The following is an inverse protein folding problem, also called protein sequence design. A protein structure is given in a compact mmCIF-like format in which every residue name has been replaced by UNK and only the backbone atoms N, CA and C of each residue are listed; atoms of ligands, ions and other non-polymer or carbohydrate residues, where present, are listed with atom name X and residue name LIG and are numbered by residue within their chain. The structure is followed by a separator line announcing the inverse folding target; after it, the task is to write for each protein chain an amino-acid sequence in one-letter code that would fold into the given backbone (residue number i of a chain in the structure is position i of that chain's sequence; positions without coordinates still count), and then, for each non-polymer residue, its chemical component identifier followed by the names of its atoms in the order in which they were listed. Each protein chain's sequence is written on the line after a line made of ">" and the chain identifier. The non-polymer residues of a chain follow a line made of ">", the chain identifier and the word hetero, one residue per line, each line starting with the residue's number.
data_IF_823066220597
#
_entry.id   IF_823066220597
#
_cell.length_a   1.000
_cell.length_b   1.000
_cell.length_c   1.000
_cell.angle_alpha   90.00
_cell.angle_beta   90.00
_cell.angle_gamma   90.00
#
_symmetry.space_group_name_H-M   'P 1'
#
loop_
_entity.id
_entity.type
_entity.pdbx_description
1 polymer ?
#
# COMPACT_ATOMS: atom_id res chain seq x y z
N UNK A 1 11.37 -11.07 -11.56
CA UNK A 1 9.82 -10.21 -11.13
C UNK A 1 9.20 -11.67 -11.15
N UNK A 2 8.43 -11.54 -9.58
CA UNK A 2 7.25 -12.85 -9.20
C UNK A 2 6.31 -12.47 -10.66
N UNK A 3 5.80 -14.08 -10.64
CA UNK A 3 5.33 -14.72 -11.50
C UNK A 3 3.78 -14.24 -11.30
N UNK A 4 3.18 -13.53 -10.11
CA UNK A 4 1.94 -13.91 -9.95
C UNK A 4 1.46 -12.24 -10.45
N UNK A 5 2.75 -11.13 -9.69
CA UNK A 5 2.43 -10.10 -10.43
C UNK A 5 2.92 -9.38 -11.64
N UNK A 6 3.78 -10.31 -12.31
CA UNK A 6 3.64 -10.50 -13.75
C UNK A 6 2.23 -10.66 -14.39
N UNK A 7 1.03 -11.31 -13.47
CA UNK A 7 0.13 -11.69 -14.64
C UNK A 7 -0.37 -10.45 -14.02
N UNK A 8 -0.67 -10.37 -12.80
CA UNK A 8 -1.36 -9.07 -12.60
C UNK A 8 -1.60 -7.86 -13.49
N UNK A 9 -0.34 -7.43 -13.88
CA UNK A 9 -0.23 -6.49 -15.16
C UNK A 9 -1.20 -5.75 -16.19
N UNK A 10 -2.01 -7.47 -16.49
CA UNK A 10 -3.06 -7.36 -16.86
C UNK A 10 -4.33 -6.65 -16.92
N UNK A 11 -4.34 -6.32 -15.78
CA UNK A 11 -5.63 -5.24 -15.53
C UNK A 11 -5.15 -3.87 -15.43
N UNK A 12 -3.65 -3.25 -15.62
CA UNK A 12 -3.27 -2.10 -15.97
C UNK A 12 -3.44 -1.73 -17.33
N UNK A 13 -3.31 0.05 -17.34
CA UNK A 13 -3.00 -0.23 -18.82
C UNK A 13 -1.78 -0.56 -19.36
N UNK A 14 -2.01 -0.27 -20.67
CA UNK A 14 -0.66 -0.74 -21.91
C UNK A 14 0.37 0.05 -21.42
N UNK A 15 0.79 0.77 -21.25
CA UNK A 15 1.33 2.08 -21.19
C UNK A 15 1.44 2.22 -19.43
N UNK A 16 1.31 1.25 -18.53
CA UNK A 16 1.14 1.27 -17.21
C UNK A 16 3.18 1.02 -17.25
N UNK A 17 3.89 2.36 -16.43
CA UNK A 17 5.15 1.61 -16.40
C UNK A 17 5.90 0.77 -15.64
N UNK A 18 5.29 -0.05 -14.69
CA UNK A 18 5.16 -0.91 -13.91
C UNK A 18 6.87 -1.04 -13.34
N UNK A 19 7.42 0.13 -12.86
CA UNK A 19 8.79 0.64 -12.34
C UNK A 19 8.73 0.85 -10.85
N UNK A 20 7.81 0.69 -9.89
CA UNK A 20 7.71 0.79 -8.65
C UNK A 20 8.14 2.28 -8.16
N UNK A 21 7.98 3.33 -9.32
CA UNK A 21 8.28 4.41 -9.08
C UNK A 21 6.86 5.35 -7.89
N UNK A 22 7.32 6.53 -7.29
CA UNK A 22 6.19 7.36 -7.03
C UNK A 22 4.93 7.54 -8.08
N UNK A 23 5.75 7.75 -8.97
CA UNK A 23 4.91 8.93 -9.72
C UNK A 23 3.70 7.19 -10.66
N UNK A 24 4.48 6.29 -10.72
CA UNK A 24 3.57 5.08 -11.36
C UNK A 24 2.25 5.17 -10.40
N UNK A 25 2.25 5.35 -8.61
CA UNK A 25 0.94 5.06 -7.91
C UNK A 25 -0.03 6.96 -8.69
N UNK A 26 0.70 7.66 -9.39
CA UNK A 26 -0.86 8.67 -9.82
C UNK A 26 -1.55 7.95 -10.80
N UNK A 27 -0.54 7.11 -12.14
CA UNK A 27 -1.71 6.62 -12.98
C UNK A 27 -2.24 5.04 -11.78
N UNK A 28 -1.54 4.33 -11.07
CA UNK A 28 -2.83 3.43 -10.48
C UNK A 28 -3.98 3.88 -9.60
N UNK A 29 -4.15 5.02 -9.26
CA UNK A 29 -4.77 6.08 -8.55
C UNK A 29 -5.94 5.85 -9.78
N UNK A 30 -5.80 6.21 -10.88
CA UNK A 30 -6.46 6.32 -11.88
C UNK A 30 -7.19 5.23 -12.30
N UNK A 31 -6.99 4.11 -12.36
CA UNK A 31 -7.18 2.66 -12.41
C UNK A 31 -7.87 2.11 -11.00
N UNK A 32 -7.88 2.76 -10.39
CA UNK A 32 -8.48 2.69 -8.48
C UNK A 32 -9.58 3.87 -8.51
N UNK A 33 -10.04 4.57 -8.76
CA UNK A 33 -10.89 5.33 -9.01
C UNK A 33 -12.31 4.91 -9.71
N UNK A 34 -11.42 4.46 -11.02
CA UNK A 34 -12.52 4.28 -12.00
C UNK A 34 -12.91 2.95 -11.71
N UNK A 35 -12.45 1.82 -11.32
CA UNK A 35 -12.61 0.68 -10.26
C UNK A 35 -13.66 0.25 -9.12
N UNK A 36 -13.31 1.57 -8.08
CA UNK A 36 -13.96 1.50 -6.73
C UNK A 36 -14.55 2.65 -6.87
N UNK A 37 -15.51 2.68 -6.90
CA UNK A 37 -16.74 3.97 -6.99
C UNK A 37 -16.83 4.34 -5.25
N UNK A 38 -17.01 3.25 -4.21
CA UNK A 38 -17.10 2.98 -3.03
C UNK A 38 -15.98 2.37 -1.61
N UNK A 39 -15.68 3.03 -0.97
CA UNK A 39 -15.31 1.54 0.12
C UNK A 39 -15.45 0.36 -0.07
N UNK A 40 -16.87 -0.03 -0.05
CA UNK A 40 -17.60 -1.27 -0.23
C UNK A 40 -16.46 -2.20 -1.28
N UNK A 41 -16.64 -1.65 -2.90
CA UNK A 41 -16.04 -2.21 -3.51
C UNK A 41 -14.53 -2.45 -3.48
N UNK A 42 -13.70 -2.23 -2.86
CA UNK A 42 -12.31 -2.13 -2.49
C UNK A 42 -12.30 -3.77 -1.76
N UNK A 43 -13.41 -4.60 -0.89
CA UNK A 43 -13.47 -5.51 -0.64
C UNK A 43 -14.31 -6.47 -1.26
N UNK A 44 -14.80 -5.82 -2.20
CA UNK A 44 -16.25 -6.91 -3.39
C UNK A 44 -15.04 -7.97 -4.06
N UNK A 45 -15.77 -9.34 -4.02
CA UNK A 45 -14.99 -10.50 -4.28
C UNK A 45 -14.58 -10.08 -5.67
N UNK A 46 -15.78 -9.89 -6.42
CA UNK A 46 -15.41 -9.66 -7.91
C UNK A 46 -13.73 -8.48 -8.23
N UNK A 47 -13.59 -7.85 -7.01
CA UNK A 47 -12.08 -7.19 -7.08
C UNK A 47 -10.78 -7.49 -6.66
N UNK A 48 -11.08 -8.95 -5.76
CA UNK A 48 -10.01 -9.47 -4.88
C UNK A 48 -9.11 -9.42 -5.54
N UNK A 49 -8.68 -10.35 -6.44
CA UNK A 49 -8.06 -10.11 -7.71
C UNK A 49 -6.95 -8.98 -7.49
N UNK A 50 -7.56 -7.58 -8.02
CA UNK A 50 -6.86 -6.76 -8.38
C UNK A 50 -6.96 -6.19 -6.94
N UNK A 51 -7.13 -5.89 -6.39
CA UNK A 51 -7.14 -5.69 -4.94
C UNK A 51 -5.72 -6.16 -4.46
N UNK A 52 -5.81 -7.10 -4.46
CA UNK A 52 -4.59 -8.17 -4.11
C UNK A 52 -3.48 -7.49 -5.01
N UNK A 53 -3.45 -7.83 -5.77
CA UNK A 53 -2.18 -6.93 -6.86
C UNK A 53 -1.56 -5.62 -6.52
N UNK A 54 -2.82 -4.57 -6.08
CA UNK A 54 -2.51 -3.43 -5.80
C UNK A 54 -2.40 -3.08 -4.46
N UNK A 55 -2.47 -3.92 -3.27
CA UNK A 55 -2.01 -4.33 -2.25
C UNK A 55 -0.65 -4.28 -2.41
N UNK A 56 -0.12 -5.24 -3.02
CA UNK A 56 1.43 -5.79 -3.52
C UNK A 56 2.38 -4.92 -4.11
N UNK A 57 1.46 -4.08 -5.18
CA UNK A 57 2.35 -3.06 -5.91
C UNK A 57 2.85 -1.96 -5.34
N UNK A 58 1.61 -1.51 -4.38
CA UNK A 58 1.51 -0.56 -3.30
C UNK A 58 2.62 -0.24 -2.28
N UNK A 59 2.54 -1.55 -1.73
CA UNK A 59 3.34 -1.63 -0.77
C UNK A 59 5.02 -2.03 -1.06
N UNK A 60 5.00 -2.45 -2.04
CA UNK A 60 6.31 -3.01 -2.73
C UNK A 60 6.88 -1.71 -3.22
N UNK A 61 5.96 -0.45 -3.71
CA UNK A 61 6.87 0.33 -4.54
C UNK A 61 6.99 1.25 -2.95
N UNK A 62 6.30 1.52 -1.81
CA UNK A 62 6.76 2.13 -0.91
C UNK A 62 8.05 1.57 -0.26
N UNK A 63 8.19 -0.09 -0.06
CA UNK A 63 9.65 -0.32 0.28
C UNK A 63 10.61 -0.36 -0.78
N UNK A 64 10.73 -0.17 -1.70
CA UNK A 64 12.02 0.14 -2.86
C UNK A 64 12.17 1.93 -2.62
N UNK A 65 11.12 2.45 -2.14
CA UNK A 65 11.48 4.03 -2.21
C UNK A 65 12.00 4.76 -0.59
N UNK A 66 11.63 3.47 0.30
CA UNK A 66 12.24 4.19 1.46
C UNK A 66 12.59 3.29 2.40
N UNK A 67 13.62 3.28 3.34
CA UNK A 67 13.93 2.02 3.94
C UNK A 67 12.91 1.48 5.10
N UNK A 68 12.24 0.54 4.33
CA UNK A 68 11.02 -0.26 5.07
C UNK A 68 10.89 -1.59 5.00
N UNK A 69 10.28 -2.23 5.21
CA UNK A 69 10.26 -4.01 5.42
C UNK A 69 8.74 -4.57 5.25
N UNK A 70 8.46 -5.36 4.75
CA UNK A 70 6.88 -5.80 4.89
C UNK A 70 7.14 -6.88 6.31
N UNK A 71 5.69 -6.83 6.89
CA UNK A 71 5.59 -7.18 8.14
C UNK A 71 3.96 -7.60 7.79
N UNK A 72 3.45 -8.57 9.03
CA UNK A 72 2.65 -9.52 9.18
C UNK A 72 1.80 -9.86 10.68
N UNK A 73 1.31 -9.64 10.90
CA UNK A 73 0.56 -10.15 12.26
C UNK A 73 -0.54 -10.62 12.44
N UNK A 74 -0.55 -12.07 13.24
CA UNK A 74 -1.63 -12.91 13.44
C UNK A 74 -1.74 -12.98 14.80
N UNK A 75 -2.57 -12.00 15.45
CA UNK A 75 -2.86 -12.06 16.84
C UNK A 75 -3.98 -13.00 17.53
N UNK A 76 -4.40 -13.64 16.42
CA UNK A 76 -5.85 -14.68 17.20
C UNK A 76 -6.76 -14.23 16.58
N UNK A 77 -8.22 -14.92 16.76
CA UNK A 77 -9.28 -14.41 16.50
C UNK A 77 -9.88 -13.09 16.54
N UNK A 78 -9.14 -11.97 17.13
CA UNK A 78 -9.32 -10.78 17.60
C UNK A 78 -9.71 -9.86 16.17
N UNK A 79 -10.51 -9.76 15.58
CA UNK A 79 -11.12 -8.97 14.71
C UNK A 79 -10.85 -7.36 14.76
N UNK A 80 -10.82 -7.04 16.44
CA UNK A 80 -10.71 -5.70 16.35
C UNK A 80 -9.61 -4.68 16.18
N UNK A 81 -8.64 -5.75 15.86
CA UNK A 81 -6.99 -5.00 15.59
C UNK A 81 -6.94 -4.75 14.35
N UNK A 82 -7.26 -3.40 13.79
CA UNK A 82 -6.75 -2.77 12.09
C UNK A 82 -5.48 -3.89 11.54
N UNK A 83 -4.38 -4.49 12.48
CA UNK A 83 -3.32 -4.86 11.98
C UNK A 83 -3.33 -6.42 11.64
N UNK A 84 -4.27 -7.13 12.09
CA UNK A 84 -4.44 -8.72 12.36
C UNK A 84 -4.60 -8.89 10.87
N UNK A 85 -3.68 -10.19 10.51
CA UNK A 85 -4.17 -10.73 9.22
C UNK A 85 -4.09 -10.24 7.91
N UNK A 86 -3.37 -8.97 7.93
CA UNK A 86 -2.88 -7.75 6.94
C UNK A 86 -1.97 -7.66 6.94
N UNK A 87 -1.19 -7.54 5.12
CA UNK A 87 0.09 -7.06 5.34
C UNK A 87 0.33 -5.70 6.07
N UNK A 88 1.74 -5.59 6.02
CA UNK A 88 2.01 -4.01 6.26
C UNK A 88 3.53 -3.51 5.93
N UNK A 89 3.26 -2.59 5.23
CA UNK A 89 4.76 -1.67 5.02
C UNK A 89 5.37 -0.93 6.46
N UNK A 90 6.29 -1.57 7.04
CA UNK A 90 6.94 -0.73 8.10
C UNK A 90 8.49 -0.36 8.12
N UNK A 91 8.80 0.95 8.66
CA UNK A 91 9.87 1.52 8.62
C UNK A 91 11.36 1.02 9.65
N UNK A 92 12.02 1.29 8.85
CA UNK A 92 13.21 -0.23 9.42
C UNK A 92 13.96 0.63 10.61
N UNK A 93 13.34 1.24 11.60
CA UNK A 93 13.98 1.86 12.93
C UNK A 93 13.47 1.42 14.13
N UNK A 94 14.23 1.41 15.46
CA UNK A 94 13.61 0.60 17.01
C UNK A 94 12.45 0.59 16.88
N UNK A 95 11.79 0.01 17.51
CA UNK A 95 10.15 -0.12 17.44
C UNK A 95 9.58 0.39 18.35
N UNK A 96 10.29 1.60 19.16
CA UNK A 96 10.11 2.53 19.80
C UNK A 96 9.70 3.93 18.69
N UNK A 97 10.04 3.39 17.39
CA UNK A 97 9.79 5.28 16.86
C UNK A 97 9.27 4.27 15.15
N UNK A 98 8.93 2.82 15.42
CA UNK A 98 8.47 2.32 14.23
C UNK A 98 7.29 2.84 13.35
N UNK A 99 7.08 3.04 12.29
CA UNK A 99 5.52 3.40 11.40
C UNK A 99 5.26 2.28 10.58
N UNK A 100 3.74 1.98 10.84
CA UNK A 100 3.08 0.71 9.82
C UNK A 100 2.13 1.36 9.06
N UNK A 101 2.16 1.53 8.12
CA UNK A 101 0.91 1.60 7.15
C UNK A 101 0.66 0.34 6.51
N UNK A 102 -1.11 0.22 6.85
CA UNK A 102 -1.76 -0.76 5.69
C UNK A 102 -2.37 -0.66 4.65
N UNK A 103 -1.46 -1.13 3.28
CA UNK A 103 -1.78 -0.69 1.78
C UNK A 103 -3.22 -0.97 1.77
N UNK A 104 -3.83 -1.97 2.21
CA UNK A 104 -5.13 -2.23 2.17
C UNK A 104 -6.18 -0.93 2.58
N UNK A 105 -5.67 -0.72 3.91
CA UNK A 105 -6.48 0.48 4.09
C UNK A 105 -6.18 1.68 3.45
N UNK A 106 -5.36 2.04 3.00
CA UNK A 106 -4.63 3.23 2.40
C UNK A 106 -5.60 3.16 0.59
N UNK A 107 -6.03 1.77 0.39
CA UNK A 107 -6.78 1.60 -0.79
C UNK A 107 -7.76 1.73 -0.37
N UNK A 108 -8.46 1.50 0.73
CA UNK A 108 -9.87 1.68 1.17
C UNK A 108 -10.17 3.52 1.57
N UNK A 109 -9.37 4.03 2.19
CA UNK A 109 -9.30 5.75 2.46
C UNK A 109 -9.09 6.28 0.81
N UNK A 110 -8.32 5.95 0.12
CA UNK A 110 -8.25 6.31 -1.40
C UNK A 110 -9.88 6.17 -1.83
N UNK A 111 -10.43 5.05 -1.88
CA UNK A 111 -11.88 5.17 -2.11
C UNK A 111 -12.90 6.09 -1.93
N UNK A 112 -12.72 6.27 -0.58
CA UNK A 112 -13.36 7.35 -0.06
C UNK A 112 -13.05 9.12 -0.31
N UNK A 113 -12.05 9.31 -0.02
CA UNK A 113 -11.50 10.45 0.26
C UNK A 113 -11.09 11.25 -1.32
N UNK A 114 -10.45 9.93 -2.69
CA UNK A 114 -10.29 10.52 -3.97
C UNK A 114 -9.61 11.85 -4.36
N UNK A 115 -8.62 11.93 -2.97
CA UNK A 115 -7.65 12.64 -3.18
C UNK A 115 -6.47 12.36 -4.28
N UNK A 116 -5.80 12.96 -5.36
CA UNK A 116 -4.94 12.86 -5.99
C UNK A 116 -3.66 13.40 -5.93
N UNK A 117 -2.84 12.08 -5.86
CA UNK A 117 -1.42 12.02 -4.78
C UNK A 117 -1.45 11.40 -3.89
N UNK A 118 -2.45 10.83 -3.08
CA UNK A 118 -2.39 10.33 -1.71
C UNK A 118 -1.94 8.92 -1.66
N UNK A 119 -1.78 8.13 -2.59
CA UNK A 119 -1.05 7.38 -2.35
C UNK A 119 0.66 7.33 -2.50
N UNK A 120 1.02 8.05 -3.06
CA UNK A 120 2.51 8.69 -3.04
C UNK A 120 2.55 9.06 -1.90
N UNK A 121 1.73 10.06 -1.46
CA UNK A 121 1.91 11.03 -0.13
C UNK A 121 2.00 9.88 1.28
N UNK A 122 1.31 9.27 1.24
CA UNK A 122 1.63 8.25 2.18
C UNK A 122 3.05 7.55 2.85
N UNK A 123 3.96 7.69 1.98
CA UNK A 123 5.09 7.46 2.17
C UNK A 123 5.84 8.44 2.90
N UNK A 124 5.20 9.27 3.32
CA UNK A 124 6.09 10.27 4.34
C UNK A 124 6.26 10.01 5.67
N UNK A 125 4.65 8.93 5.91
CA UNK A 125 4.66 8.61 7.79
C UNK A 125 5.83 7.78 7.66
N UNK A 126 6.37 7.23 6.65
CA UNK A 126 7.79 5.89 6.79
C UNK A 126 8.53 6.78 6.98
N UNK A 127 8.80 8.01 5.79
CA UNK A 127 9.96 9.22 5.90
C UNK A 127 10.33 9.66 7.19
N UNK A 128 9.22 10.33 7.69
CA UNK A 128 9.00 10.68 8.44
C UNK A 128 9.62 9.94 9.95
N UNK A 129 9.09 9.08 10.44
CA UNK A 129 9.33 7.84 11.22
C UNK A 129 10.56 7.55 11.28
N UNK A 130 11.22 7.74 10.11
CA UNK A 130 12.88 7.32 9.93
C UNK A 130 14.08 8.50 10.53
N UNK A 131 13.24 9.92 10.01
CA UNK A 131 14.22 11.27 9.94
C UNK A 131 13.69 11.27 11.32
N UNK A 132 12.93 10.67 12.45
CA UNK A 132 12.72 11.40 13.69
C UNK A 132 13.56 10.61 14.31
N UNK A 133 13.89 8.76 14.59
CA UNK A 133 14.48 8.16 15.12
C UNK A 133 15.87 8.52 14.98
N UNK A 134 16.82 8.76 13.92
CA UNK A 134 18.02 9.84 13.14
C UNK A 134 18.60 10.73 14.25
N UNK A 135 17.14 11.47 14.47
CA UNK A 135 17.59 12.88 15.41
C UNK A 135 17.13 12.18 16.90
N UNK A 136 17.07 11.02 17.22
CA UNK A 136 16.92 10.72 18.59
C UNK A 136 18.56 9.97 19.05
N UNK A 137 19.27 9.69 18.05
CA UNK A 137 20.37 9.24 18.59
C UNK A 137 21.57 9.94 18.80
#
# INVERSE_FOLDING_TARGET
>A
MEPTLSAWRRHLPEDFPFDYSLNSLDILEEVLLDRYPDRSSVKAPENSEFTEGAVRYLGETWRRNVSSRWLFYDTGPDDQDIYNRVPLVCSNVPSEHDMAIVPLHTLIAFAVDRERGMLREMISLLTDSIEEAEQSE
#
